data_IF_574946494775
#
_entry.id   IF_574946494775
#
_cell.length_a   1.000
_cell.length_b   1.000
_cell.length_c   1.000
_cell.angle_alpha   90.00
_cell.angle_beta   90.00
_cell.angle_gamma   90.00
#
_symmetry.space_group_name_H-M   'P 1'
#
loop_
_entity.id
_entity.type
_entity.pdbx_description
1 polymer ?
#
# COMPACT_ATOMS: atom_id res chain seq x y z
N UNK A 1 -7.10 -23.10 35.87
CA UNK A 1 -7.04 -23.43 34.49
C UNK A 1 -8.48 -23.73 33.85
N UNK A 2 -8.80 -23.30 32.71
CA UNK A 2 -10.09 -23.76 32.26
C UNK A 2 -9.45 -24.35 30.74
N UNK A 3 -10.87 -25.40 30.29
CA UNK A 3 -10.98 -26.05 29.09
C UNK A 3 -12.06 -25.80 28.36
N UNK A 4 -12.12 -25.06 27.34
CA UNK A 4 -12.58 -24.91 26.29
C UNK A 4 -12.52 -25.95 25.18
N UNK A 5 -13.92 -26.37 24.86
CA UNK A 5 -13.99 -27.72 23.61
C UNK A 5 -15.29 -27.53 23.25
N UNK A 6 -15.03 -26.60 21.70
CA UNK A 6 -16.27 -26.25 21.23
C UNK A 6 -17.15 -25.50 22.38
N UNK A 7 -16.77 -24.53 23.02
CA UNK A 7 -17.28 -23.20 23.27
C UNK A 7 -18.77 -24.03 24.61
N UNK A 8 -17.85 -25.17 25.64
CA UNK A 8 -17.99 -25.97 26.30
C UNK A 8 -16.50 -25.90 27.75
N UNK A 9 -17.17 -24.85 28.32
CA UNK A 9 -15.96 -24.69 29.48
C UNK A 9 -16.07 -25.50 30.44
N UNK A 10 -14.59 -26.28 31.14
CA UNK A 10 -14.90 -27.24 32.36
C UNK A 10 -13.36 -26.32 33.33
N UNK A 11 -14.09 -25.76 33.79
CA UNK A 11 -13.05 -25.35 35.24
C UNK A 11 -12.18 -26.48 35.70
N UNK A 12 -11.18 -26.44 36.14
CA UNK A 12 -9.96 -27.01 36.70
C UNK A 12 -9.78 -28.72 36.01
N UNK A 13 -9.77 -28.26 34.70
CA UNK A 13 -10.27 -29.62 33.76
C UNK A 13 -8.66 -30.83 35.00
N UNK A 14 -8.93 -32.01 34.36
CA UNK A 14 -8.10 -33.23 34.72
C UNK A 14 -7.68 -33.68 33.22
N UNK A 15 -6.03 -34.44 33.66
CA UNK A 15 -5.79 -35.12 32.31
C UNK A 15 -6.82 -36.15 31.33
N UNK A 16 -7.63 -36.44 32.00
CA UNK A 16 -9.13 -37.46 31.72
C UNK A 16 -9.82 -37.14 30.80
N UNK A 17 -9.96 -35.48 31.24
CA UNK A 17 -10.63 -34.67 30.56
C UNK A 17 -10.26 -33.86 29.16
N UNK A 18 -8.78 -34.00 29.14
CA UNK A 18 -7.82 -33.18 28.16
C UNK A 18 -8.41 -34.71 27.06
N UNK A 19 -7.69 -35.98 27.62
CA UNK A 19 -8.12 -37.26 26.89
C UNK A 19 -9.17 -37.39 26.09
N UNK A 20 -10.42 -37.24 26.83
CA UNK A 20 -11.96 -37.32 26.57
C UNK A 20 -12.10 -36.36 25.35
N UNK A 21 -11.95 -35.54 25.82
CA UNK A 21 -11.74 -34.00 24.44
C UNK A 21 -11.21 -34.41 23.35
N UNK A 22 -9.97 -35.08 22.81
CA UNK A 22 -9.44 -35.74 22.02
C UNK A 22 -9.70 -36.57 21.63
N UNK A 23 -10.68 -37.68 22.23
CA UNK A 23 -10.54 -39.19 21.82
C UNK A 23 -11.79 -39.29 21.00
N UNK A 24 -12.95 -38.77 22.00
CA UNK A 24 -14.19 -38.39 21.60
C UNK A 24 -14.77 -37.27 20.50
N UNK A 25 -13.65 -36.52 20.11
CA UNK A 25 -13.80 -35.55 19.16
C UNK A 25 -15.17 -35.96 17.71
N UNK A 26 -15.09 -36.95 17.31
CA UNK A 26 -15.82 -37.08 16.74
C UNK A 26 -15.12 -36.85 14.83
N UNK A 27 -15.85 -36.73 14.04
CA UNK A 27 -15.67 -36.29 12.68
C UNK A 27 -15.90 -34.75 12.47
N UNK A 28 -16.65 -34.11 13.21
CA UNK A 28 -16.55 -32.75 13.17
C UNK A 28 -15.18 -31.83 12.83
N UNK A 29 -15.72 -31.17 11.33
CA UNK A 29 -14.59 -30.21 10.86
C UNK A 29 -14.21 -29.09 11.72
N UNK A 30 -15.18 -28.61 12.24
CA UNK A 30 -15.50 -27.42 13.38
C UNK A 30 -14.58 -27.22 14.67
N UNK A 31 -13.73 -29.10 14.79
CA UNK A 31 -13.56 -28.96 16.31
C UNK A 31 -12.28 -28.25 16.63
N UNK A 32 -12.68 -28.00 17.78
CA UNK A 32 -11.43 -26.45 18.64
C UNK A 32 -12.05 -26.87 19.67
N UNK A 33 -10.26 -26.95 20.66
CA UNK A 33 -10.34 -27.16 22.10
C UNK A 33 -8.64 -25.82 22.15
N UNK A 34 -9.37 -25.47 23.53
CA UNK A 34 -8.17 -24.41 23.95
C UNK A 34 -8.33 -24.84 25.51
N UNK A 35 -7.09 -24.63 26.31
CA UNK A 35 -6.73 -24.72 27.85
C UNK A 35 -5.68 -23.43 27.96
N UNK A 36 -6.40 -23.23 29.07
CA UNK A 36 -6.15 -21.39 29.37
C UNK A 36 -5.53 -21.58 30.60
N UNK A 37 -4.47 -20.50 31.50
CA UNK A 37 -4.23 -20.32 32.37
C UNK A 37 -3.93 -18.86 32.88
N UNK A 38 -3.69 -17.95 33.96
CA UNK A 38 -3.63 -17.13 33.86
C UNK A 38 -2.46 -16.05 33.03
N UNK A 39 -1.62 -16.72 32.27
CA UNK A 39 -0.18 -16.46 32.07
C UNK A 39 -0.03 -16.61 30.23
N UNK A 40 -1.54 -17.51 29.74
CA UNK A 40 -1.61 -17.85 28.53
C UNK A 40 -2.60 -18.67 28.31
N UNK A 41 -2.40 -19.04 26.90
CA UNK A 41 -3.25 -20.76 26.55
C UNK A 41 -2.77 -21.18 25.35
N UNK A 42 -3.48 -22.77 25.10
CA UNK A 42 -2.57 -23.09 24.01
C UNK A 42 -4.38 -23.72 23.65
N UNK A 43 -3.94 -23.57 22.19
CA UNK A 43 -5.02 -24.16 21.25
C UNK A 43 -4.92 -24.99 20.45
N UNK A 44 -5.89 -25.55 20.15
CA UNK A 44 -6.07 -26.62 18.96
C UNK A 44 -7.15 -26.28 17.50
N UNK A 45 -6.65 -26.69 16.82
CA UNK A 45 -8.24 -26.47 15.84
C UNK A 45 -7.96 -27.89 14.64
N UNK A 46 -8.85 -28.42 13.87
CA UNK A 46 -8.82 -29.68 13.03
C UNK A 46 -8.73 -29.15 12.39
N UNK A 47 -8.08 -29.53 11.11
CA UNK A 47 -7.49 -29.09 9.47
C UNK A 47 -8.52 -30.34 8.76
N UNK A 48 -8.67 -29.81 7.73
CA UNK A 48 -9.42 -30.47 6.33
C UNK A 48 -8.84 -32.09 6.59
N UNK A 49 -7.46 -31.93 6.50
CA UNK A 49 -7.12 -33.66 6.42
C UNK A 49 -7.15 -34.36 7.66
N UNK A 50 -7.67 -33.61 8.84
CA UNK A 50 -8.29 -34.57 10.39
C UNK A 50 -6.65 -34.28 10.52
N UNK A 51 -5.89 -33.57 10.63
CA UNK A 51 -4.87 -33.46 12.00
C UNK A 51 -5.14 -32.04 12.89
N UNK A 52 -3.86 -31.82 13.35
CA UNK A 52 -4.21 -30.50 14.33
C UNK A 52 -3.38 -29.40 14.05
N UNK A 53 -4.05 -28.46 13.49
CA UNK A 53 -3.32 -26.57 13.72
C UNK A 53 -2.95 -26.81 15.36
N UNK A 54 -2.36 -26.26 15.55
CA UNK A 54 -1.76 -25.90 17.22
C UNK A 54 -1.57 -24.20 17.19
N UNK A 55 -1.88 -23.69 18.03
CA UNK A 55 -1.82 -21.95 18.78
C UNK A 55 -1.29 -21.74 20.11
N UNK A 56 -0.37 -21.24 20.11
CA UNK A 56 -0.25 -21.14 22.30
C UNK A 56 -0.02 -19.50 22.15
N UNK A 57 -0.61 -18.85 22.46
CA UNK A 57 -0.30 -17.47 23.67
C UNK A 57 0.54 -17.48 24.84
N UNK A 58 1.37 -16.34 24.44
CA UNK A 58 2.13 -15.98 26.01
C UNK A 58 2.53 -14.58 25.86
N UNK A 59 1.91 -14.29 27.07
CA UNK A 59 1.93 -12.63 27.12
C UNK A 59 0.93 -12.29 26.56
N UNK A 60 1.80 -11.14 25.41
CA UNK A 60 0.69 -10.69 24.29
C UNK A 60 1.12 -11.13 23.26
N UNK A 61 2.05 -12.31 22.56
CA UNK A 61 2.53 -12.87 21.86
C UNK A 61 1.35 -14.12 21.46
N UNK A 62 1.03 -14.12 20.41
CA UNK A 62 0.43 -15.99 19.41
C UNK A 62 1.27 -16.31 18.76
N UNK A 63 1.68 -17.60 19.24
CA UNK A 63 2.60 -18.56 18.21
C UNK A 63 1.99 -19.42 17.24
N UNK A 64 1.98 -19.74 16.11
CA UNK A 64 1.12 -20.52 15.63
C UNK A 64 2.27 -21.64 15.23
N UNK A 65 2.23 -22.78 15.04
CA UNK A 65 2.81 -24.01 14.73
C UNK A 65 3.02 -24.32 13.19
N UNK A 66 4.04 -24.17 12.87
CA UNK A 66 4.50 -24.57 11.48
C UNK A 66 4.00 -25.90 11.05
N UNK A 67 3.72 -26.87 11.51
CA UNK A 67 3.39 -27.95 10.68
C UNK A 67 2.00 -28.29 12.09
N UNK A 68 1.25 -29.08 11.44
CA UNK A 68 0.31 -29.66 12.11
C UNK A 68 0.79 -31.00 13.00
N UNK A 69 -0.13 -31.24 13.46
CA UNK A 69 0.25 -32.45 14.88
C UNK A 69 -1.04 -33.47 14.14
N UNK A 70 -0.75 -35.04 15.10
CA UNK A 70 -1.87 -36.00 15.20
C UNK A 70 -2.22 -35.76 16.59
N UNK A 71 -3.16 -36.59 17.25
CA UNK A 71 -4.12 -36.33 17.97
C UNK A 71 -3.03 -37.19 19.28
N UNK A 72 -2.02 -37.93 18.48
CA UNK A 72 -0.92 -38.51 20.11
C UNK A 72 0.13 -37.36 20.66
N UNK A 73 0.22 -36.78 19.72
CA UNK A 73 1.03 -35.16 20.05
C UNK A 73 0.36 -34.14 20.24
N UNK A 74 -0.91 -33.78 20.40
CA UNK A 74 -1.86 -33.19 20.31
C UNK A 74 -1.87 -33.50 22.41
N UNK A 75 -2.17 -34.42 22.56
CA UNK A 75 -2.62 -35.06 23.63
C UNK A 75 -0.96 -34.73 24.79
N UNK A 76 0.05 -35.29 24.51
CA UNK A 76 1.22 -35.22 24.80
C UNK A 76 1.39 -33.60 24.75
N UNK A 77 1.08 -32.45 24.24
CA UNK A 77 1.26 -31.31 24.41
C UNK A 77 0.45 -30.98 25.47
N UNK A 78 -1.40 -30.70 25.37
CA UNK A 78 -2.02 -30.61 26.24
C UNK A 78 -1.78 -30.97 27.94
N UNK A 79 -1.07 -31.92 27.81
CA UNK A 79 -1.56 -32.60 29.10
C UNK A 79 0.19 -31.89 29.78
N UNK A 80 1.52 -31.75 28.89
CA UNK A 80 2.13 -31.47 29.50
C UNK A 80 2.16 -29.83 29.97
N UNK A 81 1.34 -29.13 29.37
CA UNK A 81 0.43 -27.59 29.42
C UNK A 81 -0.15 -27.56 30.90
N UNK A 82 -1.17 -28.37 31.18
CA UNK A 82 -1.69 -28.95 32.37
C UNK A 82 -0.31 -29.08 33.09
N UNK A 83 0.60 -29.76 33.43
CA UNK A 83 1.20 -29.95 34.29
C UNK A 83 2.32 -28.96 34.39
N UNK A 84 2.05 -27.54 33.61
CA UNK A 84 2.65 -26.18 33.80
C UNK A 84 4.39 -26.38 33.55
N UNK A 85 4.42 -27.70 32.39
CA UNK A 85 6.00 -28.00 31.70
C UNK A 85 5.98 -27.10 30.49
N UNK A 86 6.98 -26.24 30.40
CA UNK A 86 6.93 -25.82 29.03
C UNK A 86 8.06 -26.25 28.01
N UNK A 87 8.51 -27.87 28.10
CA UNK A 87 8.93 -28.68 27.50
C UNK A 87 8.67 -28.74 26.09
N UNK A 88 6.94 -28.71 25.90
CA UNK A 88 6.31 -28.94 24.58
C UNK A 88 6.88 -28.21 23.61
N UNK A 89 7.07 -26.81 24.09
CA UNK A 89 7.54 -25.86 23.29
C UNK A 89 8.76 -26.10 22.31
N UNK A 90 9.63 -26.96 22.59
CA UNK A 90 11.48 -27.21 22.45
C UNK A 90 11.84 -27.85 21.34
N UNK A 91 10.72 -28.37 20.98
CA UNK A 91 10.63 -29.81 19.57
C UNK A 91 10.07 -29.39 18.60
N UNK A 92 9.82 -27.83 18.74
CA UNK A 92 8.51 -27.95 16.99
C UNK A 92 8.80 -26.53 16.83
N UNK A 93 8.73 -25.61 15.68
CA UNK A 93 9.08 -24.60 14.88
C UNK A 93 7.75 -23.22 15.29
N UNK A 94 7.71 -22.74 15.88
CA UNK A 94 6.95 -21.92 16.22
C UNK A 94 6.60 -20.47 15.45
N UNK A 95 5.83 -19.84 14.86
CA UNK A 95 5.64 -18.98 14.37
C UNK A 95 5.15 -17.62 14.94
N UNK A 96 5.81 -16.80 15.64
CA UNK A 96 4.81 -16.02 16.48
C UNK A 96 4.07 -14.87 15.42
N UNK A 97 3.11 -15.30 15.51
CA UNK A 97 2.05 -14.14 14.57
C UNK A 97 1.63 -12.73 14.90
N UNK A 98 2.05 -12.06 14.05
CA UNK A 98 2.11 -10.57 13.85
C UNK A 98 1.12 -10.16 14.46
N UNK A 99 1.36 -9.30 15.36
CA UNK A 99 0.26 -8.85 16.15
C UNK A 99 -1.00 -7.74 15.39
N UNK A 100 -2.31 -7.66 15.77
CA UNK A 100 -2.86 -7.20 14.68
C UNK A 100 -2.46 -5.16 14.19
N UNK A 101 -1.83 -4.67 15.04
CA UNK A 101 -1.50 -3.40 14.94
C UNK A 101 0.36 -3.45 13.44
N UNK A 102 0.88 -4.65 13.80
CA UNK A 102 1.91 -5.30 13.01
C UNK A 102 1.52 -5.69 11.78
N UNK A 103 0.45 -6.21 12.14
CA UNK A 103 -0.26 -6.70 10.46
C UNK A 103 -0.71 -5.85 9.59
N UNK A 104 -1.10 -4.61 10.33
CA UNK A 104 -2.14 -3.35 9.81
C UNK A 104 -0.40 -2.77 9.48
N UNK A 105 0.43 -2.43 9.77
CA UNK A 105 0.98 -1.75 9.72
C UNK A 105 2.16 -2.43 8.09
N UNK A 106 2.07 -4.08 8.26
CA UNK A 106 2.35 -4.04 7.26
C UNK A 106 2.04 -4.40 5.76
N UNK A 107 0.58 -4.17 6.06
CA UNK A 107 -0.40 -4.48 4.88
C UNK A 107 -0.66 -3.16 4.52
N UNK A 108 0.13 -1.64 4.78
CA UNK A 108 0.74 -0.53 4.38
C UNK A 108 -0.84 0.32 4.58
N UNK A 109 -2.28 -0.34 5.95
CA UNK A 109 -2.95 0.19 6.19
C UNK A 109 -2.53 1.80 6.74
N UNK A 110 -3.24 2.64 6.91
CA UNK A 110 -3.00 4.50 7.19
C UNK A 110 -3.68 4.03 9.07
N UNK A 111 -2.82 4.83 9.74
CA UNK A 111 -3.43 4.49 10.95
C UNK A 111 -4.43 5.23 11.25
N UNK A 112 -4.98 4.40 12.24
CA UNK A 112 -6.21 4.97 12.84
C UNK A 112 -6.38 6.58 12.97
N UNK A 113 -5.49 7.08 13.39
CA UNK A 113 -5.55 8.38 14.11
C UNK A 113 -5.60 9.50 13.04
N UNK A 114 -4.56 9.03 11.57
CA UNK A 114 -4.56 9.48 10.68
C UNK A 114 -6.04 9.11 9.25
N UNK A 115 -6.79 8.90 9.61
CA UNK A 115 -8.19 8.33 9.58
C UNK A 115 -9.14 8.64 10.13
N UNK A 116 -9.25 9.30 11.41
CA UNK A 116 -10.03 9.74 11.98
C UNK A 116 -9.46 11.09 12.17
N UNK A 117 -8.13 11.63 11.42
CA UNK A 117 -7.95 12.93 11.16
C UNK A 117 -8.77 13.58 9.95
N UNK A 118 -8.48 12.64 8.83
CA UNK A 118 -8.99 13.15 7.68
C UNK A 118 -10.49 13.01 7.79
N UNK A 119 -11.42 12.04 8.44
CA UNK A 119 -12.47 12.20 8.22
C UNK A 119 -13.59 13.30 9.13
N UNK A 120 -12.46 13.87 10.49
CA UNK A 120 -13.05 14.90 11.17
C UNK A 120 -12.55 16.66 10.39
N UNK A 121 -11.86 15.98 9.61
CA UNK A 121 -11.39 17.40 8.77
C UNK A 121 -12.89 17.67 7.74
N UNK A 122 -13.23 16.02 7.10
CA UNK A 122 -14.91 15.94 6.35
C UNK A 122 -15.67 16.86 6.56
N UNK A 123 -15.88 15.96 7.91
CA UNK A 123 -17.03 16.42 9.04
C UNK A 123 -17.01 18.11 9.23
N UNK A 124 -15.89 18.60 9.15
CA UNK A 124 -15.54 20.08 9.71
C UNK A 124 -16.10 21.07 8.96
N UNK A 125 -16.15 20.47 7.66
CA UNK A 125 -16.42 20.94 6.15
C UNK A 125 -17.91 21.25 6.39
N UNK A 126 -18.57 19.88 6.60
CA UNK A 126 -20.16 19.74 6.35
C UNK A 126 -20.68 20.61 7.79
N UNK A 127 -20.32 20.82 9.05
CA UNK A 127 -20.49 21.58 10.28
C UNK A 127 -20.37 23.09 9.76
N UNK A 128 -19.44 23.37 8.81
CA UNK A 128 -19.26 24.77 9.15
C UNK A 128 -20.12 25.14 7.95
N UNK A 129 -20.53 24.28 6.79
CA UNK A 129 -21.43 24.57 5.59
C UNK A 129 -22.79 25.14 5.71
N UNK A 130 -23.21 23.65 6.85
CA UNK A 130 -24.78 22.94 7.02
C UNK A 130 -25.27 23.11 8.35
N UNK A 131 -24.44 23.14 9.33
CA UNK A 131 -25.17 22.99 10.97
C UNK A 131 -24.77 24.64 11.52
N UNK A 132 -23.43 25.17 11.22
CA UNK A 132 -23.03 26.50 12.02
C UNK A 132 -24.02 27.81 11.66
N UNK A 133 -24.44 27.90 12.28
CA UNK A 133 -25.56 29.37 12.22
C UNK A 133 -24.35 31.02 11.34
N UNK A 134 -25.00 31.04 10.19
CA UNK A 134 -24.23 32.35 9.50
C UNK A 134 -23.34 33.12 10.29
N UNK A 135 -23.80 34.07 11.53
CA UNK A 135 -23.46 34.99 12.70
C UNK A 135 -22.20 34.15 13.20
N UNK A 136 -21.76 32.90 13.15
CA UNK A 136 -20.61 32.43 13.43
C UNK A 136 -19.81 31.99 12.70
N UNK A 137 -20.36 31.61 11.82
CA UNK A 137 -19.58 31.33 10.01
C UNK A 137 -18.84 32.71 9.92
N UNK A 138 -19.84 34.09 9.70
CA UNK A 138 -18.93 35.02 9.31
C UNK A 138 -17.96 35.79 10.65
N UNK A 139 -17.68 34.85 11.80
CA UNK A 139 -16.74 35.21 12.63
C UNK A 139 -15.15 34.61 12.47
N UNK A 140 -15.09 33.75 11.38
CA UNK A 140 -14.15 32.80 11.12
C UNK A 140 -13.20 33.48 10.06
N UNK A 141 -12.16 33.25 10.50
CA UNK A 141 -11.46 34.11 9.65
C UNK A 141 -11.36 33.46 7.79
N UNK A 142 -11.24 34.46 6.91
CA UNK A 142 -11.68 34.23 5.67
C UNK A 142 -13.22 33.79 5.11
N UNK A 143 -13.82 33.43 6.34
CA UNK A 143 -15.53 33.46 5.67
C UNK A 143 -16.14 34.47 5.07
N UNK A 144 -17.02 33.99 4.67
CA UNK A 144 -17.86 34.60 3.37
C UNK A 144 -16.96 35.25 1.81
N UNK A 145 -15.22 34.22 1.93
CA UNK A 145 -14.86 34.64 0.63
C UNK A 145 -14.01 33.79 -0.20
N UNK A 146 -13.93 33.96 -1.13
CA UNK A 146 -13.38 32.77 -1.80
C UNK A 146 -12.37 32.12 -1.56
N UNK A 147 -11.72 32.59 -0.93
CA UNK A 147 -10.55 32.31 -0.46
C UNK A 147 -10.54 31.28 0.42
N UNK A 148 -11.06 31.50 1.43
CA UNK A 148 -11.69 30.78 3.03
C UNK A 148 -12.69 29.78 2.49
N UNK A 149 -12.98 29.11 1.50
CA UNK A 149 -13.96 28.37 0.78
C UNK A 149 -12.39 27.26 -0.17
N UNK A 150 -11.92 27.89 -0.73
CA UNK A 150 -10.67 27.17 -1.31
C UNK A 150 -9.75 26.51 -0.25
N UNK A 151 -9.42 27.18 0.49
CA UNK A 151 -9.06 26.74 2.29
C UNK A 151 -9.62 25.27 2.91
N UNK A 152 -11.19 25.82 2.83
CA UNK A 152 -12.12 24.77 3.39
C UNK A 152 -12.56 23.80 2.85
N UNK A 153 -12.07 23.93 1.04
CA UNK A 153 -12.16 22.14 0.67
C UNK A 153 -10.78 21.71 0.65
N UNK A 154 -9.30 22.48 0.57
CA UNK A 154 -8.26 21.96 0.63
C UNK A 154 -7.61 21.34 2.16
N UNK A 155 -8.70 21.66 3.00
CA UNK A 155 -8.11 21.43 4.15
C UNK A 155 -8.15 19.73 4.59
N UNK A 156 -8.96 18.84 3.86
CA UNK A 156 -9.01 17.13 4.14
C UNK A 156 -7.42 17.02 3.92
N UNK A 157 -7.30 17.55 2.08
CA UNK A 157 -5.98 17.59 2.07
C UNK A 157 -4.52 17.55 2.30
N UNK A 158 -4.49 18.79 3.08
CA UNK A 158 -3.79 19.19 4.16
C UNK A 158 -3.31 18.24 4.93
N UNK A 159 -4.39 18.16 5.76
CA UNK A 159 -4.35 17.34 7.52
C UNK A 159 -3.84 15.57 6.89
N UNK A 160 -4.18 15.06 5.38
CA UNK A 160 -4.01 14.48 5.01
C UNK A 160 -2.27 13.60 4.69
N UNK A 161 -2.05 15.06 4.06
CA UNK A 161 -0.47 15.39 3.87
C UNK A 161 0.49 15.54 5.55
N UNK A 162 -0.12 16.21 6.37
CA UNK A 162 0.62 16.12 7.50
C UNK A 162 0.15 14.99 8.34
N UNK A 163 -0.25 14.54 8.39
CA UNK A 163 -0.76 13.19 8.71
C UNK A 163 0.19 12.17 8.48
N UNK A 164 0.79 12.17 6.86
CA UNK A 164 1.23 11.54 6.29
C UNK A 164 2.80 11.51 6.81
N UNK A 165 3.20 13.18 7.02
CA UNK A 165 4.18 13.14 7.24
C UNK A 165 4.76 13.53 8.96
N UNK A 166 3.43 13.19 9.80
CA UNK A 166 3.78 12.95 10.90
C UNK A 166 4.09 11.70 11.40
N UNK A 167 3.43 10.72 11.03
CA UNK A 167 3.44 9.30 10.75
C UNK A 167 5.09 8.86 10.47
N UNK A 168 5.86 9.36 9.06
CA UNK A 168 6.96 9.17 9.35
C UNK A 168 7.80 9.84 10.22
N UNK A 169 7.50 10.82 10.75
CA UNK A 169 8.42 11.34 11.52
C UNK A 169 8.50 10.84 13.04
N UNK A 170 7.01 9.73 13.44
CA UNK A 170 7.06 9.30 14.52
C UNK A 170 7.72 8.42 14.50
N UNK A 171 8.08 7.19 13.30
CA UNK A 171 8.35 6.05 12.94
C UNK A 171 9.69 6.59 13.39
N UNK A 172 10.23 7.57 12.25
CA UNK A 172 11.98 7.81 12.17
C UNK A 172 12.52 8.59 13.79
N UNK A 173 11.28 8.83 14.55
CA UNK A 173 11.75 9.10 16.21
C UNK A 173 11.94 7.87 16.83
N UNK A 174 10.98 6.89 16.63
CA UNK A 174 11.12 5.41 17.11
C UNK A 174 12.09 4.84 16.87
N UNK A 175 12.88 4.71 15.80
CA UNK A 175 14.10 4.12 15.31
C UNK A 175 15.30 4.44 15.44
N UNK A 176 15.03 6.49 16.32
CA UNK A 176 16.78 6.70 16.63
C UNK A 176 16.93 6.00 17.65
N UNK A 177 16.03 5.63 18.58
CA UNK A 177 16.46 4.93 19.68
C UNK A 177 17.05 3.18 19.76
N UNK A 178 16.53 2.80 18.88
CA UNK A 178 16.99 1.37 18.23
C UNK A 178 18.07 1.53 18.57
N UNK A 179 18.65 -0.34 19.13
CA UNK A 179 19.83 -0.69 19.32
C UNK A 179 20.55 -1.62 17.97
N UNK A 180 21.98 -1.79 17.65
CA UNK A 180 22.32 -2.35 17.06
C UNK A 180 23.23 -4.10 17.10
N UNK A 181 22.58 -4.72 16.11
CA UNK A 181 23.55 -6.02 16.59
C UNK A 181 23.97 -6.14 15.12
N UNK A 182 25.02 -6.87 15.02
CA UNK A 182 25.81 -7.79 13.95
C UNK A 182 24.90 -8.59 13.22
N UNK A 183 23.90 -8.78 11.78
CA UNK A 183 23.66 -9.94 11.35
C UNK A 183 24.18 -10.27 10.34
N UNK A 184 23.44 -11.07 9.27
CA UNK A 184 23.53 -11.80 7.59
C UNK A 184 22.93 -11.60 7.04
N UNK A 185 22.88 -11.23 5.88
CA UNK A 185 21.70 -11.51 4.40
C UNK A 185 21.74 -13.36 4.24
N UNK A 186 20.88 -13.18 4.84
CA UNK A 186 20.10 -14.79 4.08
C UNK A 186 19.58 -14.83 2.86
N UNK A 187 19.03 -13.99 2.56
CA UNK A 187 18.38 -13.83 1.24
C UNK A 187 18.56 -12.45 0.70
N UNK A 188 18.38 -12.32 -0.57
CA UNK A 188 18.97 -11.09 -1.37
C UNK A 188 18.27 -11.50 -2.72
N UNK A 189 16.82 -11.20 -3.44
CA UNK A 189 16.37 -11.33 -3.92
C UNK A 189 15.08 -10.16 -4.59
N UNK A 190 15.33 -10.04 -6.01
CA UNK A 190 13.76 -9.15 -5.92
C UNK A 190 12.34 -10.39 -6.18
N UNK A 191 11.30 -9.52 -6.13
CA UNK A 191 10.18 -10.43 -5.85
C UNK A 191 9.12 -9.47 -5.86
N UNK A 192 7.72 -10.11 -6.84
CA UNK A 192 6.93 -9.37 -6.87
C UNK A 192 5.78 -9.12 -5.72
N UNK A 193 5.44 -8.06 -5.39
CA UNK A 193 4.06 -7.87 -4.60
C UNK A 193 2.83 -7.87 -5.56
N UNK A 194 1.96 -8.44 -5.11
CA UNK A 194 0.98 -8.69 -5.65
C UNK A 194 -0.32 -7.85 -4.65
N UNK A 195 -1.09 -7.41 -5.29
CA UNK A 195 -2.75 -7.32 -5.13
C UNK A 195 -3.36 -8.38 -4.20
N UNK A 196 -3.78 -8.38 -3.15
CA UNK A 196 -4.42 -9.43 -2.36
C UNK A 196 -5.11 -10.11 -3.45
N UNK A 197 -5.36 -11.35 -2.96
CA UNK A 197 -6.39 -12.06 -3.13
C UNK A 197 -7.83 -11.57 -3.94
N UNK A 198 -8.68 -11.44 -4.84
CA UNK A 198 -9.98 -10.54 -4.97
C UNK A 198 -9.62 -9.45 -4.82
N UNK A 199 -8.68 -8.75 -5.34
CA UNK A 199 -8.89 -7.43 -5.72
C UNK A 199 -7.82 -7.78 -6.84
N UNK A 200 -7.56 -7.85 -7.54
CA UNK A 200 -6.45 -8.16 -8.61
C UNK A 200 -6.35 -7.23 -9.76
N UNK A 201 -7.09 -5.83 -9.51
CA UNK A 201 -6.80 -4.53 -9.98
C UNK A 201 -5.68 -3.83 -9.78
N UNK A 202 -5.21 -4.06 -8.37
CA UNK A 202 -4.11 -3.52 -8.09
C UNK A 202 -2.09 -3.06 -8.91
N UNK A 203 -1.77 -2.80 -9.05
CA UNK A 203 -0.35 -2.95 -10.14
C UNK A 203 0.83 -4.21 -9.21
N UNK A 204 1.76 -4.54 -9.92
CA UNK A 204 2.30 -5.13 -9.36
C UNK A 204 3.44 -4.80 -8.92
N UNK A 205 3.71 -4.44 -8.03
CA UNK A 205 5.20 -3.74 -7.51
C UNK A 205 5.89 -4.97 -7.10
N UNK A 206 7.35 -4.72 -7.90
CA UNK A 206 8.80 -4.69 -7.80
C UNK A 206 9.30 -4.29 -6.34
N UNK A 207 10.05 -5.15 -5.40
CA UNK A 207 10.23 -5.25 -4.23
C UNK A 207 11.58 -5.93 -3.61
N UNK A 208 12.43 -5.42 -2.93
CA UNK A 208 13.44 -6.33 -2.75
C UNK A 208 12.90 -7.31 -1.54
N UNK A 209 13.06 -8.24 -2.00
CA UNK A 209 13.12 -9.71 -0.45
C UNK A 209 14.21 -9.83 -0.35
N UNK A 210 14.82 -9.06 0.59
CA UNK A 210 15.72 -9.14 1.37
C UNK A 210 15.71 -9.92 2.69
N UNK A 211 15.82 -11.05 3.27
CA UNK A 211 16.43 -11.77 4.63
C UNK A 211 17.22 -11.52 5.26
N UNK A 212 17.91 -11.35 6.76
CA UNK A 212 18.65 -11.54 7.66
C UNK A 212 18.55 -12.09 9.15
N UNK A 213 19.57 -12.71 8.92
CA UNK A 213 19.72 -13.24 10.58
C UNK A 213 20.91 -12.77 11.81
N UNK A 214 20.07 -12.50 12.75
CA UNK A 214 21.23 -11.64 13.90
C UNK A 214 20.67 -12.36 15.20
N UNK A 215 21.41 -12.51 16.22
CA UNK A 215 21.74 -12.84 17.55
C UNK A 215 21.26 -11.38 18.63
N UNK A 216 20.70 -11.56 19.63
CA UNK A 216 20.41 -10.42 20.91
C UNK A 216 20.46 -11.54 22.02
N UNK A 217 20.94 -11.51 22.80
CA UNK A 217 20.96 -12.24 24.29
C UNK A 217 21.47 -13.97 24.31
N UNK A 218 21.66 -14.38 22.88
CA UNK A 218 22.13 -15.53 22.73
C UNK A 218 20.83 -15.90 21.79
N UNK A 219 19.74 -15.51 21.22
CA UNK A 219 18.57 -15.93 20.88
C UNK A 219 18.85 -15.51 19.28
N UNK A 220 18.79 -16.37 18.72
CA UNK A 220 18.43 -15.92 16.60
C UNK A 220 17.14 -15.58 16.55
N UNK A 221 17.04 -13.95 16.19
CA UNK A 221 16.33 -12.81 15.05
C UNK A 221 16.14 -13.09 13.66
N UNK A 222 15.58 -13.15 13.25
CA UNK A 222 15.09 -12.91 11.42
C UNK A 222 14.46 -11.73 11.14
N UNK A 223 14.79 -11.08 10.25
CA UNK A 223 13.89 -10.00 9.94
C UNK A 223 14.08 -9.59 8.32
N UNK A 224 13.39 -8.90 7.53
CA UNK A 224 13.19 -8.93 6.07
C UNK A 224 13.07 -7.41 5.75
N UNK A 225 12.96 -6.51 6.49
CA UNK A 225 12.63 -4.86 6.49
C UNK A 225 13.77 -4.33 5.90
N UNK A 226 13.67 -3.69 4.83
CA UNK A 226 15.09 -3.37 4.61
C UNK A 226 15.42 -1.81 5.36
N UNK A 227 14.12 -1.27 5.04
CA UNK A 227 13.99 0.60 5.72
C UNK A 227 12.98 0.59 6.99
N UNK A 228 12.92 1.30 7.00
CA UNK A 228 11.50 1.99 7.60
C UNK A 228 9.80 1.98 6.93
N UNK A 229 10.29 2.23 5.40
CA UNK A 229 9.27 2.14 4.57
C UNK A 229 9.20 1.50 3.05
N UNK A 230 8.53 1.04 2.69
CA UNK A 230 8.34 -0.32 0.87
C UNK A 230 9.62 0.95 0.21
N UNK A 231 10.20 0.07 -0.33
CA UNK A 231 11.21 -0.14 -1.43
C UNK A 231 10.76 -0.39 -2.58
N UNK A 232 10.76 0.25 -3.57
CA UNK A 232 9.91 -0.57 -4.96
C UNK A 232 10.98 -0.01 -6.19
N UNK A 233 10.29 -0.93 -6.95
CA UNK A 233 11.27 -0.03 -8.17
C UNK A 233 12.61 0.21 -8.46
N UNK A 234 13.11 0.99 -9.12
CA UNK A 234 14.62 1.49 -9.10
C UNK A 234 15.19 1.46 -7.98
N UNK A 235 15.04 1.67 -6.64
CA UNK A 235 15.09 1.68 -5.58
C UNK A 235 15.60 0.55 -4.98
N UNK A 236 14.26 -0.60 -5.34
CA UNK A 236 14.87 -2.09 -4.71
C UNK A 236 15.95 -2.61 -5.47
N UNK A 237 16.21 -2.42 -6.86
CA UNK A 237 17.37 -2.68 -7.18
C UNK A 237 19.00 -2.45 -6.43
N UNK A 238 18.42 -1.33 -6.40
CA UNK A 238 19.72 -0.64 -6.17
C UNK A 238 20.03 -0.77 -3.83
N UNK A 239 19.23 -1.54 -3.51
CA UNK A 239 18.68 -1.96 -2.07
C UNK A 239 19.31 -3.60 -2.05
N UNK A 240 19.04 -4.47 -3.26
CA UNK A 240 19.47 -5.79 -3.53
C UNK A 240 21.26 -5.37 -4.03
N UNK A 241 21.63 -4.38 -4.52
CA UNK A 241 23.34 -4.71 -4.75
C UNK A 241 23.54 -3.98 -3.68
N UNK A 242 23.48 -3.16 -2.82
CA UNK A 242 23.90 -2.99 -1.19
C UNK A 242 23.92 -4.25 -0.13
N UNK A 243 23.40 -5.37 -0.73
CA UNK A 243 22.91 -6.41 0.68
C UNK A 243 23.11 -7.74 -0.26
N UNK A 244 24.08 -8.22 -0.89
CA UNK A 244 24.17 -9.17 -1.32
C UNK A 244 23.92 -10.46 -0.26
N UNK A 245 23.68 -11.64 -0.40
CA UNK A 245 23.60 -12.65 0.26
C UNK A 245 24.93 -13.21 0.86
N UNK A 246 25.31 -13.30 1.99
CA UNK A 246 26.44 -13.60 2.63
C UNK A 246 27.16 -12.31 3.62
N UNK A 247 26.66 -11.07 2.76
CA UNK A 247 26.95 -9.68 3.29
C UNK A 247 26.82 -9.58 5.18
N UNK A 248 27.99 -9.67 5.42
CA UNK A 248 27.64 -8.63 6.96
C UNK A 248 27.33 -7.65 7.22
N UNK A 249 26.06 -7.18 8.09
CA UNK A 249 25.92 -6.32 8.06
C UNK A 249 25.07 -5.35 9.38
N UNK A 250 24.78 -4.31 10.39
CA UNK A 250 24.40 -3.85 11.09
C UNK A 250 23.17 -3.53 10.75
N UNK A 251 22.30 -4.62 11.49
CA UNK A 251 20.72 -4.50 12.19
C UNK A 251 20.32 -3.69 13.23
N UNK A 252 19.62 -2.47 12.56
CA UNK A 252 19.02 -1.26 13.84
C UNK A 252 17.73 -2.63 14.23
N UNK A 253 17.17 -2.97 15.82
CA UNK A 253 16.62 -3.28 16.23
C UNK A 253 15.84 -2.50 17.55
N UNK A 254 14.41 -2.89 17.77
CA UNK A 254 13.49 -2.13 18.84
C UNK A 254 14.35 -3.13 20.26
N UNK A 255 14.80 -2.55 21.69
CA UNK A 255 15.31 -3.25 22.19
C UNK A 255 13.84 -4.09 22.68
N UNK A 256 12.75 -3.41 23.19
CA UNK A 256 12.03 -4.07 23.85
C UNK A 256 10.79 -5.22 22.69
N UNK A 257 10.87 -4.98 21.41
CA UNK A 257 10.65 -5.90 20.32
C UNK A 257 12.12 -6.09 19.42
N UNK A 258 12.67 -7.52 19.87
CA UNK A 258 13.80 -7.01 18.86
C UNK A 258 13.51 -7.54 17.26
N UNK A 259 11.87 -8.27 17.03
CA UNK A 259 11.18 -8.96 15.97
C UNK A 259 11.49 -6.94 14.79
N UNK A 260 11.14 -5.90 15.41
CA UNK A 260 10.95 -4.62 14.83
C UNK A 260 12.24 -4.54 14.53
N UNK A 261 12.71 -4.72 13.37
CA UNK A 261 14.33 -4.18 13.10
C UNK A 261 14.02 -3.66 11.92
N UNK A 262 15.14 -3.35 11.30
CA UNK A 262 15.40 -2.90 9.95
C UNK A 262 17.01 -2.82 9.53
N UNK A 263 17.31 -2.88 8.64
CA UNK A 263 18.96 -2.70 7.97
C UNK A 263 19.34 -0.97 7.67
N UNK A 264 18.53 0.12 7.82
CA UNK A 264 18.11 0.91 7.11
C UNK A 264 17.31 1.85 7.91
N UNK A 265 17.63 2.24 9.42
CA UNK A 265 16.67 3.09 9.87
C UNK A 265 16.20 4.94 10.12
N UNK A 266 17.55 5.40 9.08
CA UNK A 266 17.48 6.91 8.94
C UNK A 266 16.44 6.94 7.59
N UNK A 267 15.54 7.84 8.10
CA UNK A 267 14.95 8.15 6.43
C UNK A 267 15.94 8.55 5.44
N UNK A 268 15.20 7.93 3.73
CA UNK A 268 15.62 8.56 2.94
C UNK A 268 16.04 10.53 2.79
N UNK A 269 17.36 10.44 2.50
CA UNK A 269 17.65 11.57 2.16
C UNK A 269 16.63 12.33 1.49
N UNK A 270 15.78 13.03 1.76
CA UNK A 270 14.90 14.42 1.39
C UNK A 270 13.55 14.09 1.05
N UNK A 271 13.59 12.89 1.65
CA UNK A 271 11.73 12.10 1.49
C UNK A 271 10.94 13.85 2.51
N UNK A 272 11.61 13.96 3.94
CA UNK A 272 10.85 15.31 4.05
C UNK A 272 11.12 16.47 3.40
N UNK A 273 12.29 16.68 2.64
CA UNK A 273 12.53 17.99 2.26
C UNK A 273 11.25 17.89 0.64
N UNK A 274 11.29 16.53 0.73
CA UNK A 274 10.18 16.21 -0.97
C UNK A 274 8.54 16.45 -0.48
N UNK A 275 8.45 15.71 1.00
CA UNK A 275 7.42 16.14 1.26
C UNK A 275 6.46 17.83 1.69
N UNK A 276 7.46 18.63 2.39
CA UNK A 276 7.37 20.13 2.24
C UNK A 276 7.72 20.52 1.41
N UNK A 277 8.54 20.46 0.14
CA UNK A 277 8.31 20.98 -1.12
C UNK A 277 7.08 21.13 -1.88
N UNK A 278 6.68 19.89 -1.55
CA UNK A 278 5.24 19.67 -2.06
C UNK A 278 3.95 19.78 -1.73
N UNK A 279 3.82 20.60 -0.24
CA UNK A 279 3.39 21.31 1.04
C UNK A 279 3.47 22.74 0.18
N UNK A 280 4.85 23.43 0.07
CA UNK A 280 5.39 24.74 -0.20
C UNK A 280 4.28 24.88 -1.81
N UNK A 281 4.98 23.80 -2.88
CA UNK A 281 4.30 24.07 -3.73
C UNK A 281 2.94 24.10 -3.86
N UNK A 282 2.14 23.12 -3.77
CA UNK A 282 0.63 23.42 -3.16
C UNK A 282 0.23 24.61 -2.59
N UNK A 283 0.79 24.94 -1.88
CA UNK A 283 0.41 26.57 -1.21
C UNK A 283 0.35 27.89 -2.38
N UNK A 284 1.73 27.37 -2.76
CA UNK A 284 2.21 28.63 -3.78
C UNK A 284 1.07 28.10 -5.21
N UNK A 285 0.42 27.35 -5.56
CA UNK A 285 -0.91 26.64 -6.56
C UNK A 285 -1.63 27.53 -6.29
N UNK A 286 -2.24 27.03 -4.60
CA UNK A 286 -3.44 28.01 -3.67
C UNK A 286 -3.23 29.19 -4.18
N UNK A 287 -2.09 29.78 -3.59
CA UNK A 287 -2.20 31.36 -3.44
C UNK A 287 -1.97 31.88 -4.75
N UNK A 288 -0.97 31.44 -5.65
CA UNK A 288 -1.06 31.44 -6.92
C UNK A 288 -2.08 31.80 -7.67
N UNK A 289 -2.71 30.56 -8.00
CA UNK A 289 -4.56 30.56 -8.14
C UNK A 289 -5.43 31.71 -7.30
N UNK A 290 -4.75 32.05 -6.21
CA UNK A 290 -5.90 32.94 -5.43
C UNK A 290 -5.50 34.54 -5.75
N UNK A 291 -4.08 34.49 -5.98
CA UNK A 291 -3.12 36.09 -6.67
C UNK A 291 -4.43 36.37 -7.90
N UNK A 292 -4.11 35.25 -8.88
CA UNK A 292 -4.32 35.77 -10.17
C UNK A 292 -6.22 35.79 -9.93
N UNK A 293 -6.82 35.32 -9.31
CA UNK A 293 -8.68 35.08 -9.21
C UNK A 293 -8.99 36.49 -8.86
N UNK A 294 -8.44 37.03 -7.65
CA UNK A 294 -8.82 38.16 -6.85
C UNK A 294 -7.90 39.27 -7.59
N UNK A 295 -6.56 39.74 -7.32
CA UNK A 295 -5.77 40.65 -7.31
C UNK A 295 -5.78 41.03 -8.73
N UNK A 296 -5.16 40.09 -10.30
CA UNK A 296 -4.59 39.72 -11.20
C UNK A 296 -6.05 39.89 -11.37
N UNK A 297 -7.56 39.30 -11.20
CA UNK A 297 -8.50 39.55 -12.03
C UNK A 297 -9.28 41.05 -12.30
N UNK A 298 -8.86 41.61 -10.84
CA UNK A 298 -9.25 43.49 -10.65
C UNK A 298 -8.78 44.45 -11.64
N UNK A 299 -6.86 44.22 -11.85
CA UNK A 299 -5.76 44.47 -12.44
C UNK A 299 -6.35 44.26 -14.26
N UNK A 300 -6.54 42.83 -14.88
CA UNK A 300 -6.99 42.58 -16.38
C UNK A 300 -8.37 43.16 -16.58
N UNK A 301 -9.22 43.56 -15.59
CA UNK A 301 -10.78 44.15 -15.31
C UNK A 301 -10.37 45.57 -15.71
N UNK A 302 -9.59 45.68 -15.36
CA UNK A 302 -9.39 47.27 -15.04
C UNK A 302 -8.66 47.93 -16.90
N UNK A 303 -8.40 46.71 -17.69
CA UNK A 303 -7.70 46.92 -19.02
C UNK A 303 -8.63 46.69 -20.01
N UNK A 304 -9.52 45.51 -19.49
CA UNK A 304 -10.56 45.02 -20.09
C UNK A 304 -11.65 45.15 -19.92
N UNK A 305 -13.03 45.76 -19.67
CA UNK A 305 -13.89 46.09 -19.00
C UNK A 305 -15.08 45.10 -19.13
N UNK A 306 -14.58 44.35 -20.28
CA UNK A 306 -16.12 43.73 -20.60
C UNK A 306 -15.78 42.36 -20.67
N UNK A 307 -14.83 41.80 -20.26
CA UNK A 307 -14.01 40.56 -20.24
C UNK A 307 -14.53 40.11 -18.87
N UNK A 308 -14.79 38.66 -18.91
CA UNK A 308 -14.98 37.82 -17.83
C UNK A 308 -13.70 37.18 -17.54
N UNK A 309 -13.49 37.65 -16.90
CA UNK A 309 -12.08 37.85 -16.02
C UNK A 309 -11.76 36.52 -15.44
N UNK A 310 -12.36 36.32 -14.31
CA UNK A 310 -12.13 34.70 -13.66
C UNK A 310 -12.33 33.29 -14.51
N UNK A 311 -12.89 33.55 -15.30
CA UNK A 311 -13.31 32.47 -16.42
C UNK A 311 -12.54 32.17 -17.49
N UNK A 312 -11.55 33.40 -18.26
CA UNK A 312 -10.49 33.42 -18.53
C UNK A 312 -9.16 33.44 -18.16
N UNK A 313 -8.89 33.67 -16.73
CA UNK A 313 -7.85 33.12 -16.21
C UNK A 313 -7.89 31.42 -15.75
N UNK A 314 -8.75 31.32 -15.37
CA UNK A 314 -8.94 29.97 -14.96
C UNK A 314 -8.68 29.10 -16.38
N UNK A 315 -9.50 29.35 -17.35
CA UNK A 315 -9.31 28.54 -18.36
C UNK A 315 -8.04 28.70 -19.11
N UNK A 316 -6.96 29.98 -18.93
CA UNK A 316 -6.04 30.01 -19.54
C UNK A 316 -5.05 29.49 -19.03
N UNK A 317 -4.84 29.01 -17.61
CA UNK A 317 -3.89 28.43 -16.57
C UNK A 317 -4.47 26.83 -16.73
N UNK A 318 -5.79 26.09 -16.97
CA UNK A 318 -6.00 24.92 -17.19
C UNK A 318 -5.49 24.77 -18.39
N UNK A 319 -5.64 25.66 -19.44
CA UNK A 319 -5.15 24.76 -20.88
C UNK A 319 -3.61 25.37 -20.66
N UNK A 320 -2.85 26.04 -20.30
CA UNK A 320 -0.91 25.72 -20.17
C UNK A 320 -1.18 24.74 -19.33
N UNK A 321 -1.57 24.09 -18.41
CA UNK A 321 -1.19 22.81 -17.19
C UNK A 321 -1.40 21.66 -18.03
N UNK A 322 -2.46 21.80 -18.99
CA UNK A 322 -2.64 20.88 -19.90
C UNK A 322 -1.86 20.70 -21.44
N UNK A 323 -1.04 21.67 -21.76
CA UNK A 323 -0.28 21.96 -22.97
C UNK A 323 0.86 21.15 -21.69
N UNK A 324 1.14 21.60 -20.85
CA UNK A 324 2.43 21.42 -20.21
C UNK A 324 2.73 19.91 -20.07
N UNK A 325 1.58 19.29 -19.78
CA UNK A 325 1.52 17.92 -19.02
C UNK A 325 1.29 17.03 -20.68
N UNK A 326 0.79 17.75 -21.74
CA UNK A 326 1.20 17.36 -22.99
C UNK A 326 2.46 16.76 -23.58
N UNK A 327 3.16 18.37 -23.04
CA UNK A 327 4.64 18.30 -24.17
C UNK A 327 5.43 17.64 -22.87
N UNK A 328 5.44 17.18 -21.62
CA UNK A 328 6.01 16.22 -20.77
C UNK A 328 5.40 15.16 -21.11
N UNK A 329 4.30 14.47 -21.23
CA UNK A 329 4.30 13.28 -21.55
C UNK A 329 4.78 12.50 -23.23
N UNK A 330 4.60 13.58 -23.89
CA UNK A 330 5.54 13.34 -25.72
C UNK A 330 6.59 13.52 -25.52
N UNK A 331 7.03 13.97 -24.34
CA UNK A 331 8.65 14.04 -23.94
C UNK A 331 8.94 12.53 -23.64
N UNK A 332 8.13 12.30 -22.81
CA UNK A 332 7.96 10.95 -22.05
C UNK A 332 8.36 10.00 -22.92
N UNK A 333 6.95 9.60 -24.08
CA UNK A 333 6.43 8.69 -24.95
C UNK A 333 7.90 8.75 -26.46
N UNK A 334 8.61 9.83 -26.55
CA UNK A 334 9.20 9.81 -27.60
C UNK A 334 11.02 8.68 -26.87
N UNK A 335 10.89 9.13 -25.42
CA UNK A 335 12.45 8.40 -24.93
C UNK A 335 11.30 6.53 -25.16
N UNK A 336 10.60 6.46 -24.41
CA UNK A 336 9.78 4.88 -24.64
C UNK A 336 10.11 4.27 -25.91
N UNK A 337 9.76 5.27 -27.35
CA UNK A 337 10.05 4.21 -28.36
C UNK A 337 11.23 3.76 -29.10
N UNK A 338 12.45 4.50 -28.22
CA UNK A 338 13.99 3.85 -27.31
C UNK A 338 14.03 3.27 -26.75
N UNK A 339 13.31 2.44 -25.79
CA UNK A 339 13.73 1.59 -24.78
C UNK A 339 13.94 0.01 -25.55
N UNK A 340 14.93 -0.30 -25.04
CA UNK A 340 15.68 -1.77 -25.34
C UNK A 340 14.60 -2.93 -25.20
N UNK A 341 14.77 -3.65 -25.61
CA UNK A 341 13.70 -4.66 -25.83
C UNK A 341 14.44 -6.11 -25.26
N UNK A 342 13.55 -7.20 -24.39
CA UNK A 342 14.34 -8.24 -23.49
C UNK A 342 13.23 -9.52 -23.75
N UNK A 343 13.96 -10.51 -24.07
CA UNK A 343 12.76 -11.74 -24.01
C UNK A 343 11.90 -11.93 -22.32
N UNK A 344 10.87 -11.95 -22.21
CA UNK A 344 10.01 -12.11 -21.08
C UNK A 344 8.90 -13.61 -21.50
N UNK A 345 7.99 -13.60 -20.13
CA UNK A 345 6.91 -14.70 -20.40
C UNK A 345 6.02 -14.25 -20.03
N UNK A 346 4.29 -14.08 -20.41
CA UNK A 346 3.02 -13.99 -19.14
C UNK A 346 2.88 -15.11 -18.45
N UNK A 347 3.28 -14.39 -17.40
CA UNK A 347 3.05 -15.39 -15.76
C UNK A 347 1.36 -15.77 -15.91
N UNK A 348 0.79 -15.02 -15.84
CA UNK A 348 -0.96 -15.00 -15.73
C UNK A 348 -1.73 -13.92 -16.96
N UNK A 349 -2.48 -13.98 -17.19
CA UNK A 349 -3.77 -13.95 -18.11
C UNK A 349 -4.89 -13.66 -17.65
N UNK A 350 -5.73 -13.18 -17.46
CA UNK A 350 -7.44 -13.37 -16.06
C UNK A 350 -8.11 -12.18 -17.01
N UNK A 351 -9.46 -12.27 -17.31
CA UNK A 351 -10.13 -11.17 -17.00
C UNK A 351 -10.80 -10.98 -15.66
N UNK A 352 -10.78 -9.66 -15.07
CA UNK A 352 -11.46 -9.56 -14.22
C UNK A 352 -12.70 -8.41 -14.07
N UNK A 353 -13.13 -8.49 -13.22
CA UNK A 353 -14.61 -8.16 -13.46
C UNK A 353 -14.98 -7.18 -11.90
N UNK A 354 -14.93 -5.44 -12.37
CA UNK A 354 -15.10 -4.15 -11.57
C UNK A 354 -16.59 -4.34 -11.67
N UNK A 355 -17.43 -3.98 -10.35
CA UNK A 355 -18.64 -3.95 -10.13
C UNK A 355 -18.38 -2.13 -9.79
N UNK A 356 -19.27 -1.21 -10.27
CA UNK A 356 -19.69 0.37 -9.64
C UNK A 356 -20.58 0.40 -9.79
N UNK A 357 -21.11 1.01 -8.04
CA UNK A 357 -22.42 1.11 -7.66
C UNK A 357 -22.58 2.46 -7.62
N UNK A 358 -23.09 3.48 -9.05
CA UNK A 358 -23.17 5.14 -8.73
C UNK A 358 -24.55 5.35 -9.34
N UNK A 359 -25.49 6.09 -8.34
CA UNK A 359 -26.79 6.84 -7.98
C UNK A 359 -28.05 5.34 -8.51
N UNK A 360 -27.34 4.34 -7.87
CA UNK A 360 -28.19 3.22 -7.66
C UNK A 360 -27.94 2.58 -9.00
N UNK A 361 -27.50 2.66 -10.41
CA UNK A 361 -26.91 2.05 -11.42
C UNK A 361 -25.61 1.19 -10.95
N UNK A 362 -25.67 -0.38 -11.05
CA UNK A 362 -24.51 -0.87 -11.11
C UNK A 362 -24.25 -1.08 -12.96
N UNK A 363 -23.08 -0.22 -12.90
CA UNK A 363 -22.24 -0.57 -14.35
C UNK A 363 -21.23 -2.01 -14.08
N UNK A 364 -21.17 -2.74 -14.91
CA UNK A 364 -19.84 -3.56 -14.54
C UNK A 364 -18.61 -3.49 -16.20
N UNK A 365 -17.21 -3.26 -15.20
CA UNK A 365 -16.58 -3.10 -16.00
C UNK A 365 -15.22 -4.39 -15.98
N UNK A 366 -14.82 -4.67 -17.11
CA UNK A 366 -13.97 -6.14 -17.50
C UNK A 366 -12.40 -5.27 -17.56
N UNK A 367 -11.78 -5.83 -17.21
CA UNK A 367 -10.42 -5.56 -17.09
C UNK A 367 -9.51 -6.96 -17.53
N UNK A 368 -8.68 -6.72 -18.52
CA UNK A 368 -7.40 -7.89 -18.83
C UNK A 368 -6.61 -7.34 -17.77
N UNK A 369 -6.37 -8.47 -16.91
CA UNK A 369 -5.13 -8.54 -16.28
C UNK A 369 -4.29 -9.39 -16.84
N UNK A 370 -3.04 -8.65 -17.32
CA UNK A 370 -2.05 -9.55 -17.87
C UNK A 370 -1.05 -9.62 -17.21
N UNK A 371 -0.05 -10.36 -16.36
CA UNK A 371 1.09 -10.01 -15.86
C UNK A 371 1.90 -10.66 -16.56
N UNK A 372 3.41 -10.17 -16.72
CA UNK A 372 4.62 -10.72 -17.40
C UNK A 372 5.63 -10.64 -16.94
N UNK A 373 6.40 -11.66 -16.52
CA UNK A 373 8.34 -11.32 -15.94
C UNK A 373 9.23 -11.34 -17.38
N UNK A 374 10.53 -10.63 -16.91
CA UNK A 374 11.08 -10.49 -17.48
C UNK A 374 12.29 -10.47 -16.91
N UNK A 375 13.81 -10.72 -17.51
CA UNK A 375 14.88 -10.65 -16.87
C UNK A 375 15.47 -9.46 -17.22
N UNK A 376 16.16 -8.79 -16.55
CA UNK A 376 17.41 -7.56 -16.93
C UNK A 376 18.30 -7.64 -15.57
N UNK A 377 19.68 -7.51 -16.07
CA UNK A 377 20.53 -7.68 -15.17
C UNK A 377 20.57 -8.53 -14.03
N UNK A 378 19.95 -9.66 -14.29
CA UNK A 378 19.72 -11.09 -13.46
C UNK A 378 18.67 -11.05 -12.76
N UNK A 379 18.10 -9.84 -12.33
CA UNK A 379 16.78 -10.07 -11.80
C UNK A 379 15.63 -10.07 -12.81
N UNK A 380 14.32 -10.98 -12.27
CA UNK A 380 13.80 -11.45 -12.68
C UNK A 380 12.74 -10.57 -11.98
N UNK A 381 12.13 -9.15 -12.76
CA UNK A 381 11.29 -8.32 -12.40
C UNK A 381 9.33 -9.15 -13.06
N UNK A 382 8.73 -7.81 -13.07
CA UNK A 382 7.36 -8.16 -13.47
C UNK A 382 6.29 -6.79 -13.46
N UNK A 383 5.72 -6.77 -14.25
CA UNK A 383 4.71 -5.64 -14.60
C UNK A 383 3.23 -6.51 -15.21
N UNK A 384 2.79 -5.44 -15.49
CA UNK A 384 1.30 -5.72 -15.82
C UNK A 384 0.81 -4.70 -17.04
N UNK A 385 2.06 -3.67 -17.47
CA UNK A 385 1.54 -2.72 -18.43
C UNK A 385 1.29 -3.38 -20.09
N UNK A 386 0.30 -3.66 -20.51
CA UNK A 386 0.36 -3.88 -21.83
C UNK A 386 0.83 -2.67 -22.82
N UNK A 387 0.19 -1.58 -22.47
CA UNK A 387 0.37 -0.16 -23.48
C UNK A 387 1.42 0.75 -21.88
N UNK A 388 2.35 1.32 -22.29
CA UNK A 388 2.76 2.41 -21.29
C UNK A 388 1.22 3.51 -21.19
N UNK A 389 1.73 3.61 -20.02
CA UNK A 389 0.50 4.92 -19.32
C UNK A 389 -0.75 5.06 -19.58
N UNK A 390 -1.40 3.12 -19.69
CA UNK A 390 -2.80 3.23 -20.22
C UNK A 390 -3.16 1.99 -19.24
N UNK A 391 -4.25 1.91 -18.66
CA UNK A 391 -5.21 1.02 -17.96
C UNK A 391 -6.18 1.21 -18.98
N UNK A 392 -6.01 -0.09 -19.78
CA UNK A 392 -7.08 -0.30 -20.66
C UNK A 392 -8.32 -1.39 -20.03
N UNK A 393 -9.49 -0.46 -19.87
CA UNK A 393 -10.51 -1.45 -19.14
C UNK A 393 -11.83 -1.17 -20.29
N UNK A 394 -12.87 -2.05 -20.32
CA UNK A 394 -13.61 -1.83 -21.94
C UNK A 394 -15.09 -2.95 -21.27
N UNK A 395 -15.72 -3.21 -22.30
CA UNK A 395 -16.36 -4.39 -22.74
C UNK A 395 -15.62 -5.74 -22.19
N UNK A 396 -16.66 -6.78 -21.97
CA UNK A 396 -15.89 -8.11 -21.68
C UNK A 396 -15.50 -8.71 -23.07
N UNK A 397 -15.77 -8.62 -24.12
CA UNK A 397 -15.37 -9.24 -25.58
C UNK A 397 -13.83 -8.16 -25.98
N UNK A 398 -13.53 -7.05 -25.25
CA UNK A 398 -12.74 -6.16 -25.30
C UNK A 398 -11.19 -6.93 -24.50
N UNK A 399 -12.26 -7.38 -23.11
CA UNK A 399 -11.23 -7.70 -22.39
C UNK A 399 -10.06 -8.84 -22.91
N UNK A 400 -11.66 -10.27 -23.11
CA UNK A 400 -11.08 -11.67 -23.45
C UNK A 400 -10.39 -11.60 -24.88
N UNK A 401 -10.80 -10.46 -25.74
CA UNK A 401 -9.58 -10.44 -27.01
C UNK A 401 -7.76 -10.15 -26.57
N UNK A 402 -8.19 -9.19 -25.42
CA UNK A 402 -6.31 -8.89 -25.38
C UNK A 402 -5.86 -10.03 -24.21
N UNK A 403 -6.92 -10.90 -23.53
CA UNK A 403 -6.52 -12.53 -23.10
C UNK A 403 -5.89 -13.42 -23.69
N UNK A 404 -6.85 -13.34 -24.35
CA UNK A 404 -6.88 -14.34 -25.95
C UNK A 404 -4.95 -14.39 -26.56
N UNK A 405 -4.72 -12.84 -26.61
CA UNK A 405 -3.42 -12.37 -27.60
C UNK A 405 -2.40 -12.48 -26.59
N UNK A 406 -2.43 -12.45 -25.23
CA UNK A 406 -1.30 -12.70 -23.96
C UNK A 406 -1.61 -14.14 -23.40
N UNK A 407 -1.90 -15.17 -23.96
CA UNK A 407 -2.15 -16.53 -23.24
C UNK A 407 -0.92 -16.75 -22.12
N UNK A 408 -1.04 -17.47 -21.21
CA UNK A 408 -0.12 -17.65 -19.70
C UNK A 408 0.48 -18.53 -20.28
N UNK A 409 2.19 -18.49 -19.94
CA UNK A 409 3.05 -19.16 -20.26
C UNK A 409 3.75 -18.93 -22.11
N UNK A 410 3.03 -18.09 -23.08
CA UNK A 410 3.50 -17.16 -24.14
C UNK A 410 4.74 -16.98 -23.86
N UNK A 411 5.88 -16.44 -24.52
CA UNK A 411 6.89 -15.91 -24.98
C UNK A 411 6.38 -14.42 -25.06
N UNK A 412 6.87 -13.45 -24.83
CA UNK A 412 6.86 -12.20 -24.89
C UNK A 412 7.96 -11.13 -25.29
N UNK A 413 8.07 -10.44 -26.40
CA UNK A 413 9.14 -9.26 -25.92
C UNK A 413 8.51 -7.78 -25.33
N UNK A 414 9.68 -7.47 -24.50
CA UNK A 414 9.32 -6.74 -23.17
C UNK A 414 9.97 -5.57 -23.16
N UNK A 415 9.84 -4.45 -23.71
CA UNK A 415 10.13 -2.93 -23.67
C UNK A 415 10.43 -2.51 -22.17
N UNK A 416 11.57 -1.99 -22.16
CA UNK A 416 11.99 -1.55 -20.18
C UNK A 416 12.49 -0.45 -20.64
N UNK A 417 12.69 0.58 -19.68
CA UNK A 417 13.08 1.84 -19.11
C UNK A 417 14.42 1.43 -18.72
N UNK A 418 15.75 1.83 -19.23
CA UNK A 418 16.89 1.46 -19.24
C UNK A 418 17.38 2.26 -17.88
N UNK A 419 16.57 3.30 -17.20
CA UNK A 419 16.74 4.73 -16.24
C UNK A 419 15.87 3.68 -15.14
N UNK A 420 14.84 2.77 -15.02
CA UNK A 420 14.40 2.36 -14.47
C UNK A 420 13.97 0.99 -15.03
N UNK A 421 14.65 -0.07 -14.95
CA UNK A 421 14.15 -1.61 -15.70
C UNK A 421 12.67 -2.00 -14.62
N UNK A 422 11.97 -1.94 -13.74
CA UNK A 422 10.64 -1.67 -12.81
C UNK A 422 9.43 -1.43 -13.78
N UNK A 423 10.08 -0.33 -14.66
CA UNK A 423 8.90 -0.01 -15.58
C UNK A 423 9.24 -0.60 -17.51
N UNK A 424 8.43 -1.26 -17.26
CA UNK A 424 8.27 -1.99 -18.95
C UNK A 424 6.45 -2.23 -18.92
N UNK A 425 6.91 -2.17 -20.44
CA UNK A 425 5.60 -2.60 -21.53
C UNK A 425 5.38 -3.56 -22.68
N UNK A 426 4.26 -4.58 -23.16
CA UNK A 426 4.84 -5.32 -24.04
C UNK A 426 4.67 -4.31 -25.09
N UNK A 427 3.68 -3.64 -25.11
CA UNK A 427 3.59 -2.92 -27.10
C UNK A 427 4.19 -1.84 -26.57
N UNK A 428 4.84 -1.29 -26.94
CA UNK A 428 5.38 0.12 -27.61
C UNK A 428 4.47 1.23 -27.81
N UNK A 429 4.50 2.38 -27.20
CA UNK A 429 3.28 3.24 -27.37
C UNK A 429 3.40 4.00 -29.03
N UNK A 430 2.14 3.39 -29.22
CA UNK A 430 2.04 3.63 -30.81
C UNK A 430 1.23 5.03 -31.15
N UNK A 431 0.36 5.85 -30.03
CA UNK A 431 -0.38 6.29 -30.69
C UNK A 431 -0.39 7.88 -29.25
N UNK A 432 -0.08 9.17 -29.81
CA UNK A 432 -0.09 9.90 -29.03
C UNK A 432 -1.48 10.69 -29.15
N UNK A 433 -1.80 10.15 -27.92
CA UNK A 433 -3.28 10.89 -27.44
C UNK A 433 -3.10 12.10 -27.38
N UNK A 434 -4.08 12.68 -28.63
CA UNK A 434 -4.01 14.29 -28.28
C UNK A 434 -5.19 14.83 -27.46
N UNK A 435 -6.09 14.64 -27.18
CA UNK A 435 -7.09 14.83 -26.11
C UNK A 435 -6.48 16.09 -24.97
N UNK A 436 -5.92 15.97 -24.82
CA UNK A 436 -4.72 16.64 -23.42
C UNK A 436 -4.56 18.23 -24.81
N UNK A 437 -3.98 17.81 -25.55
CA UNK A 437 -3.89 19.13 -26.85
C UNK A 437 -5.21 19.42 -27.00
N UNK A 438 -6.46 18.84 -27.59
CA UNK A 438 -7.37 19.48 -27.62
C UNK A 438 -8.40 20.13 -26.51
N UNK A 439 -8.06 19.61 -25.27
CA UNK A 439 -8.52 20.29 -24.08
C UNK A 439 -7.69 21.51 -23.74
N UNK A 440 -6.96 21.88 -24.25
CA UNK A 440 -5.61 23.05 -24.30
C UNK A 440 -6.18 23.95 -24.75
N UNK A 441 -6.57 23.33 -26.06
CA UNK A 441 -6.88 24.66 -27.34
C UNK A 441 -8.39 24.67 -26.79
N UNK A 442 -9.00 24.00 -26.66
CA UNK A 442 -10.22 24.59 -26.04
C UNK A 442 -10.39 25.54 -25.18
N UNK A 443 -9.63 25.24 -23.60
CA UNK A 443 -9.33 25.91 -23.09
C UNK A 443 -9.40 27.24 -23.69
N UNK A 444 -7.92 27.85 -24.12
CA UNK A 444 -7.30 28.64 -24.48
C UNK A 444 -8.65 29.67 -25.62
N UNK A 445 -9.77 28.94 -26.11
CA UNK A 445 -10.57 29.09 -27.07
C UNK A 445 -11.88 29.84 -26.33
N UNK A 446 -11.58 29.05 -25.09
CA UNK A 446 -12.85 29.59 -23.65
C UNK A 446 -12.25 30.63 -23.33
N UNK A 447 -10.49 30.91 -22.91
CA UNK A 447 -10.13 32.47 -22.84
C UNK A 447 -9.85 33.36 -23.55
N UNK A 448 -10.13 33.05 -24.99
CA UNK A 448 -10.10 34.03 -25.59
C UNK A 448 -11.68 34.74 -25.85
N UNK A 449 -12.55 33.50 -25.84
CA UNK A 449 -14.30 34.36 -26.15
C UNK A 449 -14.42 34.97 -24.65
N UNK A 450 -13.64 34.77 -23.19
CA UNK A 450 -14.39 35.10 -22.04
C UNK A 450 -13.47 36.39 -22.01
N UNK A 451 -12.25 36.82 -23.20
CA UNK A 451 -11.76 38.25 -22.91
C UNK A 451 -12.38 39.21 -23.63
N UNK A 452 -13.84 38.99 -24.81
CA UNK A 452 -14.24 39.99 -25.59
C UNK A 452 -13.36 40.78 -26.42
N UNK A 453 -12.39 40.66 -26.78
CA UNK A 453 -11.25 41.26 -27.45
C UNK A 453 -11.98 41.22 -29.17
N UNK A 454 -12.44 40.56 -29.39
CA UNK A 454 -12.96 40.51 -30.67
C UNK A 454 -14.32 40.77 -30.79
N UNK A 455 -15.12 41.34 -29.52
CA UNK A 455 -16.57 42.18 -29.89
C UNK A 455 -16.63 43.11 -30.51
#
# INVERSE_FOLDING_TARGET
MELDVCDRITADPTPEDIARAIDQRGDDPDWFMNLSDDDGYVEAERDERGRFRLAYHSGKARFDAAETVDAAALKTIFLAYLDGNDSWRANRNWLRKASPAKAAAASGEPPVWAIVAVVASLALIFVIAEVLPESWVERLPFAGTTFGGILLIGLPMVVMVAAMIINAVLKVRRAKGWVQAKGRITLSKMAARRPPAGNEIGTVVNVPDVAYAFKVGGQDYRGTRVSLGDISGKYAEEALARYPVGKMVTVFYDPADPEDCVLERDAPKGAVKGCGLLLVVLALLAGGFYWAVTQGAEGLKASMPDADVPVMLFAALFGLAALLFFVGHRRYLARANAWPVTQGEIVSSAVEQRRSTENGRTSKTYLPVIEFAYTVAGNRLHSRQVKLGLEVSGSESFAQTLVDRYPAGAPVDVHYDPQDPSNAALESPTETNWILLGVALACFAIALYASRVFR
#
